data_IF_946552212716
#
_entry.id   IF_946552212716
#
_cell.length_a   1.000
_cell.length_b   1.000
_cell.length_c   1.000
_cell.angle_alpha   90.00
_cell.angle_beta   90.00
_cell.angle_gamma   90.00
#
_symmetry.space_group_name_H-M   'P 1'
#
loop_
_entity.id
_entity.type
_entity.pdbx_description
1 polymer ?
#
# COMPACT_ATOMS: atom_id res chain seq x y z
N UNK A 1 -2.16 -11.70 -7.97
CA UNK A 1 -2.90 -10.26 -7.08
C UNK A 1 -3.69 -11.91 -5.86
N UNK A 2 -4.45 -12.32 -6.28
CA UNK A 2 -5.54 -13.01 -5.83
C UNK A 2 -4.82 -14.28 -4.59
N UNK A 3 -3.70 -15.24 -5.32
CA UNK A 3 -2.78 -15.62 -4.72
C UNK A 3 -1.94 -14.81 -3.32
N UNK A 4 -1.57 -13.77 -3.93
CA UNK A 4 -0.82 -13.32 -2.33
C UNK A 4 -1.95 -12.77 -1.46
N UNK A 5 -3.45 -12.52 -1.75
CA UNK A 5 -4.19 -12.13 -0.52
C UNK A 5 -4.67 -13.96 0.13
N UNK A 6 -4.85 -14.84 -0.49
CA UNK A 6 -4.45 -16.07 -0.09
C UNK A 6 -3.55 -16.55 0.54
N UNK A 7 -2.38 -16.47 0.25
CA UNK A 7 -1.30 -16.86 1.07
C UNK A 7 -1.51 -15.83 2.50
N UNK A 8 -1.55 -14.54 2.70
CA UNK A 8 -1.82 -13.89 3.24
C UNK A 8 -2.61 -14.16 4.85
N UNK A 9 -3.60 -14.33 3.76
CA UNK A 9 -5.09 -14.88 4.83
C UNK A 9 -5.41 -16.41 5.51
N UNK A 10 -4.10 -17.31 5.07
CA UNK A 10 -3.61 -18.42 5.30
C UNK A 10 -2.78 -17.85 6.46
N UNK A 11 -1.90 -17.01 6.33
CA UNK A 11 -0.78 -17.09 7.38
C UNK A 11 -1.46 -16.23 8.67
N UNK A 12 -2.50 -15.87 8.20
CA UNK A 12 -3.36 -14.88 9.29
C UNK A 12 -4.22 -15.66 10.40
N UNK A 13 -4.65 -16.80 9.82
CA UNK A 13 -5.41 -17.52 10.37
C UNK A 13 -4.70 -18.91 10.67
N UNK A 14 -3.35 -19.37 10.33
CA UNK A 14 -2.81 -20.04 10.96
C UNK A 14 -1.76 -19.36 12.29
N UNK A 15 -1.90 -18.07 12.37
CA UNK A 15 -0.71 -17.51 13.06
C UNK A 15 -0.92 -17.39 14.90
N UNK A 16 -2.44 -18.12 15.33
CA UNK A 16 -2.70 -18.42 16.94
C UNK A 16 -3.43 -17.14 17.45
N UNK A 17 -3.48 -15.76 16.29
CA UNK A 17 -3.67 -14.42 17.04
C UNK A 17 -5.49 -14.15 16.53
N UNK A 18 -6.30 -13.56 17.24
CA UNK A 18 -7.40 -13.93 17.86
C UNK A 18 -7.78 -12.31 16.54
N UNK A 19 -7.96 -13.35 14.87
CA UNK A 19 -8.14 -12.91 14.00
C UNK A 19 -8.53 -14.25 12.66
N UNK A 20 -9.55 -13.39 11.99
CA UNK A 20 -10.11 -14.13 11.12
C UNK A 20 -9.97 -13.64 9.85
N UNK A 21 -9.69 -14.21 8.69
CA UNK A 21 -8.92 -13.54 7.66
C UNK A 21 -10.05 -14.36 6.36
N UNK A 22 -10.84 -13.65 5.90
CA UNK A 22 -11.66 -13.99 4.62
C UNK A 22 -10.95 -13.38 3.40
N UNK A 23 -10.74 -14.35 2.46
CA UNK A 23 -10.82 -13.42 0.94
C UNK A 23 -11.90 -13.73 0.16
N UNK A 24 -12.35 -12.96 -0.36
CA UNK A 24 -13.49 -12.47 -0.95
C UNK A 24 -13.16 -12.75 -2.56
N UNK A 25 -14.39 -13.69 -3.20
CA UNK A 25 -14.13 -14.59 -4.32
C UNK A 25 -14.51 -13.87 -5.10
N UNK A 26 -15.02 -12.66 -5.00
CA UNK A 26 -15.54 -11.73 -6.47
C UNK A 26 -13.81 -11.15 -6.93
N UNK A 27 -13.91 -10.94 -8.35
CA UNK A 27 -13.33 -10.37 -8.85
C UNK A 27 -13.48 -8.70 -8.82
N UNK A 28 -12.33 -7.86 -8.18
CA UNK A 28 -13.29 -6.37 -8.00
C UNK A 28 -13.21 -6.19 -6.49
N UNK A 29 -14.17 -5.13 -6.66
CA UNK A 29 -14.91 -5.18 -5.63
C UNK A 29 -16.25 -5.86 -5.46
N UNK A 30 -16.82 -6.56 -4.23
CA UNK A 30 -17.72 -7.52 -3.87
C UNK A 30 -19.05 -6.90 -4.42
N UNK A 31 -19.57 -7.88 -5.45
CA UNK A 31 -21.23 -7.19 -5.62
C UNK A 31 -21.95 -7.50 -4.45
N UNK A 32 -22.04 -8.22 -3.19
CA UNK A 32 -22.03 -7.89 -2.14
C UNK A 32 -21.99 -7.04 -1.09
N UNK A 33 -21.47 -5.95 -0.67
CA UNK A 33 -21.22 -5.07 -0.08
C UNK A 33 -21.32 -5.50 1.36
N UNK A 34 -22.27 -6.00 2.24
CA UNK A 34 -22.62 -6.22 3.15
C UNK A 34 -21.43 -7.17 3.99
N UNK A 35 -20.78 -7.67 3.36
CA UNK A 35 -19.14 -8.33 3.42
C UNK A 35 -18.11 -7.80 4.09
N UNK A 36 -18.48 -6.35 3.94
CA UNK A 36 -17.58 -5.29 4.17
C UNK A 36 -18.06 -4.40 5.82
N UNK A 37 -19.50 -4.85 6.52
CA UNK A 37 -19.97 -4.52 7.35
C UNK A 37 -19.44 -4.86 8.64
N UNK A 38 -19.02 -6.28 8.41
CA UNK A 38 -18.22 -7.30 9.59
C UNK A 38 -16.95 -7.02 10.23
N UNK A 39 -16.00 -6.79 8.66
CA UNK A 39 -14.48 -6.43 9.27
C UNK A 39 -14.41 -5.33 9.74
N UNK A 40 -13.07 -5.79 10.33
CA UNK A 40 -12.61 -4.56 10.98
C UNK A 40 -11.88 -4.07 10.21
N UNK A 41 -11.14 -4.95 9.42
CA UNK A 41 -9.95 -4.03 8.45
C UNK A 41 -10.06 -4.94 7.15
N UNK A 42 -10.20 -4.12 6.32
CA UNK A 42 -9.84 -4.25 4.95
C UNK A 42 -8.64 -4.00 3.84
N UNK A 43 -8.01 -5.26 4.25
CA UNK A 43 -6.94 -5.49 3.27
C UNK A 43 -6.75 -5.60 1.71
N UNK A 44 -6.40 -4.75 0.72
CA UNK A 44 -6.53 -5.00 -0.63
C UNK A 44 -4.71 -5.01 -1.35
N UNK A 45 -4.77 -6.01 -2.07
CA UNK A 45 -3.55 -6.32 -3.19
C UNK A 45 -4.33 -6.48 -4.43
N UNK A 46 -4.52 -5.66 -5.41
CA UNK A 46 -4.73 -5.40 -6.13
C UNK A 46 -4.09 -4.96 -7.52
N UNK A 47 -4.35 -4.56 -8.72
CA UNK A 47 -3.81 -3.53 -9.80
C UNK A 47 -4.34 -2.09 -9.37
N UNK A 48 -3.52 -1.51 -9.18
CA UNK A 48 -3.58 0.06 -9.12
C UNK A 48 -3.93 0.61 -10.16
N UNK A 49 -3.99 2.34 -9.90
CA UNK A 49 -3.70 3.31 -10.77
C UNK A 49 -5.56 3.17 -11.33
N UNK A 50 -5.41 3.26 -13.02
CA UNK A 50 -6.81 2.91 -13.57
C UNK A 50 -7.69 1.60 -13.12
N UNK A 51 -6.51 0.42 -13.16
CA UNK A 51 -7.44 -1.24 -12.98
C UNK A 51 -7.78 -0.93 -11.14
N UNK A 52 -7.97 0.41 -10.17
CA UNK A 52 -8.05 -0.14 -8.94
C UNK A 52 -9.50 -0.16 -8.70
N UNK A 53 -9.58 -1.02 -7.76
CA UNK A 53 -10.70 -1.39 -7.32
C UNK A 53 -11.84 -1.09 -6.96
N UNK A 54 -11.04 0.57 -6.31
CA UNK A 54 -12.04 1.48 -5.55
C UNK A 54 -11.91 2.80 -5.91
N UNK A 55 -11.68 2.79 -7.75
CA UNK A 55 -11.86 3.67 -8.45
C UNK A 55 -13.51 4.23 -8.49
N UNK A 56 -14.02 3.11 -8.85
CA UNK A 56 -16.04 3.36 -8.99
C UNK A 56 -16.66 3.70 -7.41
N UNK A 57 -16.10 3.18 -6.26
CA UNK A 57 -16.19 2.65 -5.21
C UNK A 57 -16.19 3.65 -3.80
N UNK A 58 -15.30 5.20 -4.64
CA UNK A 58 -14.85 5.60 -3.38
C UNK A 58 -15.87 6.27 -2.71
N UNK A 59 -16.75 6.61 -3.02
CA UNK A 59 -18.07 7.04 -2.11
C UNK A 59 -18.67 5.88 -0.52
N UNK A 60 -18.96 4.86 -1.66
CA UNK A 60 -18.66 3.35 -0.81
C UNK A 60 -18.01 3.01 0.37
N UNK A 61 -16.63 2.89 -0.30
CA UNK A 61 -15.62 2.91 0.85
C UNK A 61 -14.97 3.99 1.43
N UNK A 62 -15.49 5.57 1.35
CA UNK A 62 -15.09 6.58 2.24
C UNK A 62 -15.95 6.46 3.25
N UNK A 63 -17.61 5.67 3.09
CA UNK A 63 -18.29 5.32 3.82
C UNK A 63 -17.95 4.64 5.56
N UNK A 64 -17.33 3.74 4.84
CA UNK A 64 -16.64 2.59 5.33
C UNK A 64 -15.50 3.45 6.33
N UNK A 65 -14.92 3.72 6.21
CA UNK A 65 -13.50 4.57 6.72
C UNK A 65 -14.07 5.65 7.89
N UNK A 66 -15.33 6.23 7.29
CA UNK A 66 -16.04 7.14 8.20
C UNK A 66 -16.74 6.13 9.53
N UNK A 67 -16.71 4.88 9.12
CA UNK A 67 -17.33 4.23 10.32
C UNK A 67 -16.23 3.47 11.38
N UNK A 68 -14.59 3.63 11.06
CA UNK A 68 -13.69 3.47 11.63
C UNK A 68 -13.25 2.33 11.28
N UNK A 69 -13.53 2.07 10.10
CA UNK A 69 -12.83 0.87 9.87
C UNK A 69 -11.24 0.83 9.36
N UNK A 70 -10.34 -0.36 9.45
CA UNK A 70 -9.05 -0.28 9.18
C UNK A 70 -9.11 -0.63 7.53
N UNK A 71 -7.64 0.24 6.99
CA UNK A 71 -7.65 -0.12 5.65
C UNK A 71 -6.08 -0.47 5.67
N UNK A 72 -5.52 -1.57 4.97
CA UNK A 72 -4.24 -2.04 4.53
C UNK A 72 -4.15 -2.04 2.77
N UNK A 73 -3.44 -1.15 2.45
CA UNK A 73 -3.07 -1.30 0.28
C UNK A 73 -1.62 -2.10 0.70
N UNK A 74 -1.58 -3.10 -0.56
CA UNK A 74 -0.40 -3.92 -0.59
C UNK A 74 0.28 -3.52 -1.89
N UNK A 75 1.46 -2.87 -1.80
CA UNK A 75 2.29 -2.97 -3.02
C UNK A 75 1.54 -1.94 -4.07
N UNK A 76 1.19 -2.20 -5.31
CA UNK A 76 0.87 -1.90 -6.12
C UNK A 76 -1.09 -1.03 -5.95
N UNK A 77 -1.62 -1.78 -5.14
CA UNK A 77 -2.45 -0.83 -4.52
C UNK A 77 -2.68 0.52 -3.77
N UNK A 78 -1.40 0.68 -3.67
CA UNK A 78 -0.83 2.19 -3.13
C UNK A 78 -1.58 3.22 -4.50
N UNK A 79 -0.91 2.59 -5.75
CA UNK A 79 -1.19 3.79 -6.46
C UNK A 79 -2.45 4.14 -7.08
N UNK A 80 -2.82 5.04 -6.45
CA UNK A 80 -3.73 6.68 -7.02
C UNK A 80 -3.70 6.82 -8.32
N UNK A 81 -5.08 6.91 -8.79
CA UNK A 81 -5.66 8.09 -10.50
C UNK A 81 -5.27 9.11 -9.83
N UNK A 82 -5.02 10.31 -10.44
CA UNK A 82 -5.05 11.54 -9.82
C UNK A 82 -6.72 12.18 -9.74
N UNK A 83 -6.90 13.24 -8.59
CA UNK A 83 -8.05 13.78 -8.34
C UNK A 83 -8.59 13.12 -7.23
N UNK A 84 -9.95 12.84 -7.44
CA UNK A 84 -10.36 11.94 -6.29
C UNK A 84 -10.40 11.20 -5.78
N UNK A 85 -9.62 9.86 -6.68
CA UNK A 85 -8.79 8.48 -5.55
C UNK A 85 -7.79 8.96 -5.29
N UNK A 86 -6.59 9.99 -5.52
CA UNK A 86 -5.83 10.30 -4.76
C UNK A 86 -6.21 11.60 -3.45
N UNK A 87 -7.03 11.91 -4.14
CA UNK A 87 -7.49 13.01 -2.33
C UNK A 87 -7.78 11.85 -1.10
N UNK A 88 -8.92 11.01 -1.69
CA UNK A 88 -9.13 9.95 -1.03
C UNK A 88 -7.68 9.27 -0.27
N UNK A 89 -6.74 8.51 -0.83
CA UNK A 89 -5.85 7.74 -0.68
C UNK A 89 -5.18 9.13 0.49
N UNK A 90 -5.02 10.12 0.50
CA UNK A 90 -4.74 10.98 1.36
C UNK A 90 -5.43 11.00 2.83
N UNK A 91 -6.56 10.91 2.01
CA UNK A 91 -7.34 11.25 3.78
C UNK A 91 -7.38 9.78 4.20
N UNK A 92 -7.70 8.36 3.63
CA UNK A 92 -7.76 7.38 4.70
C UNK A 92 -6.29 6.76 5.50
N UNK A 93 -5.29 7.04 4.37
CA UNK A 93 -4.19 6.90 4.83
C UNK A 93 -3.11 7.55 4.74
N UNK A 94 -3.42 8.77 4.55
CA UNK A 94 -2.13 9.75 4.43
C UNK A 94 -0.75 10.28 3.62
N UNK A 95 -1.01 8.74 2.44
CA UNK A 95 -0.21 8.94 1.62
C UNK A 95 -0.25 7.86 0.21
N UNK A 96 0.18 7.93 -0.96
CA UNK A 96 -0.29 7.55 -2.02
C UNK A 96 1.01 6.87 -2.98
N UNK A 97 0.95 5.98 -3.98
CA UNK A 97 1.62 5.98 -4.94
C UNK A 97 1.28 7.21 -5.97
N UNK A 98 2.23 7.98 -6.57
CA UNK A 98 1.82 8.42 -7.78
C UNK A 98 2.69 7.79 -8.79
N UNK A 99 1.96 7.27 -9.92
CA UNK A 99 2.62 6.82 -10.90
C UNK A 99 3.95 7.46 -11.82
N UNK A 100 3.70 8.70 -11.94
CA UNK A 100 4.30 9.52 -12.58
C UNK A 100 5.91 10.05 -12.14
N UNK A 101 5.95 9.59 -10.30
CA UNK A 101 7.11 9.46 -9.95
C UNK A 101 7.84 8.52 -9.53
N UNK A 102 7.55 7.05 -9.63
CA UNK A 102 7.83 5.77 -9.86
C UNK A 102 8.82 5.44 -10.97
N UNK A 103 9.70 4.10 -10.67
CA UNK A 103 10.45 3.99 -11.37
C UNK A 103 10.86 2.47 -11.11
N UNK A 104 9.99 2.06 -10.17
CA UNK A 104 10.33 0.55 -9.39
C UNK A 104 11.56 0.02 -9.46
N UNK A 105 12.17 0.64 -8.64
CA UNK A 105 13.62 0.27 -8.56
C UNK A 105 13.48 -1.06 -7.53
N UNK A 106 14.66 -1.99 -7.71
CA UNK A 106 14.88 -2.95 -7.43
C UNK A 106 16.44 -3.07 -6.21
N UNK A 107 16.01 -3.12 -4.50
CA UNK A 107 17.29 -2.81 -4.25
C UNK A 107 17.01 -3.37 -2.58
N UNK A 108 18.76 -3.90 -2.00
CA UNK A 108 18.30 -4.43 -0.82
C UNK A 108 18.13 -2.99 0.30
N UNK A 109 16.87 -2.73 1.05
CA UNK A 109 16.93 -1.43 2.10
C UNK A 109 17.68 -1.90 2.95
N UNK A 110 18.56 -0.82 3.86
CA UNK A 110 18.75 -0.78 5.45
C UNK A 110 17.70 -0.14 6.25
N UNK A 111 17.09 -1.00 6.21
CA UNK A 111 16.02 -0.50 7.11
C UNK A 111 16.27 -0.30 8.49
N UNK A 112 15.89 1.29 9.30
CA UNK A 112 16.02 1.08 10.79
C UNK A 112 15.02 1.33 11.12
N UNK A 113 14.76 0.19 11.90
CA UNK A 113 13.74 -0.20 12.51
C UNK A 113 13.30 1.16 13.90
N UNK A 114 11.81 1.50 13.68
CA UNK A 114 11.59 2.91 15.00
C UNK A 114 10.73 1.82 15.97
N UNK A 115 10.90 2.69 16.96
CA UNK A 115 9.87 1.90 18.20
C UNK A 115 8.66 1.94 18.01
N UNK A 116 8.08 0.93 17.42
CA UNK A 116 6.85 0.78 17.24
C UNK A 116 6.43 -0.66 17.49
N UNK A 117 4.57 -0.95 18.04
CA UNK A 117 4.51 -1.57 18.33
C UNK A 117 3.94 -2.82 17.05
N UNK A 118 4.13 -2.63 15.83
CA UNK A 118 4.05 -3.41 14.52
C UNK A 118 5.51 -3.97 14.16
N UNK A 119 6.44 -3.38 15.17
CA UNK A 119 7.73 -4.38 15.25
C UNK A 119 7.48 -5.67 16.28
N UNK A 120 6.73 -5.43 17.32
CA UNK A 120 6.51 -6.70 18.37
C UNK A 120 6.95 -7.99 17.73
N UNK A 121 8.19 -8.46 18.05
CA UNK A 121 7.87 -10.19 17.32
C UNK A 121 9.12 -10.38 16.28
N UNK A 122 8.89 -8.92 15.15
CA UNK A 122 9.90 -9.26 14.08
C UNK A 122 11.20 -8.64 14.37
N UNK A 123 12.08 -10.17 13.18
CA UNK A 123 13.03 -9.73 13.66
C UNK A 123 13.76 -9.18 12.26
N UNK A 124 14.99 -8.41 12.58
CA UNK A 124 15.79 -7.94 11.29
C UNK A 124 15.43 -8.77 10.31
N UNK A 125 15.14 -8.15 9.29
CA UNK A 125 15.60 -8.96 7.44
C UNK A 125 15.91 -7.93 6.86
N UNK A 126 15.90 -8.79 5.42
CA UNK A 126 17.54 -8.39 4.49
C UNK A 126 16.71 -8.80 3.19
N UNK A 127 15.53 -8.05 2.50
CA UNK A 127 14.94 -8.41 0.89
C UNK A 127 15.10 -7.76 -0.05
N UNK A 128 15.67 -7.68 -1.39
CA UNK A 128 15.92 -7.49 -2.46
C UNK A 128 14.38 -7.39 -2.84
N UNK A 129 14.25 -6.32 -3.17
CA UNK A 129 12.36 -6.00 -3.38
C UNK A 129 12.00 -5.05 -4.48
N UNK A 130 10.97 -5.01 -5.21
CA UNK A 130 10.76 -3.51 -5.85
C UNK A 130 9.83 -2.72 -4.81
N UNK A 131 11.06 -0.92 -4.62
CA UNK A 131 10.72 -0.47 -3.88
C UNK A 131 9.60 0.55 -4.41
N UNK A 132 8.79 1.48 -4.07
CA UNK A 132 7.86 2.40 -4.47
C UNK A 132 8.84 3.77 -3.52
N UNK A 133 9.12 4.63 -4.28
CA UNK A 133 9.66 6.04 -3.47
C UNK A 133 9.18 6.83 -4.49
N UNK A 134 9.14 8.09 -4.38
CA UNK A 134 8.59 9.65 -4.33
C UNK A 134 7.38 9.21 -4.16
N UNK A 135 6.56 8.54 -3.28
CA UNK A 135 5.13 8.56 -2.59
C UNK A 135 4.73 9.76 -2.16
N UNK A 136 3.06 10.43 -2.30
CA UNK A 136 3.06 11.65 -1.94
C UNK A 136 2.41 11.36 -0.61
N UNK A 137 2.61 12.20 0.55
CA UNK A 137 2.15 11.82 1.71
C UNK A 137 1.53 13.68 1.68
N UNK A 138 0.69 12.84 3.37
CA UNK A 138 -0.31 14.56 3.77
C UNK A 138 0.76 15.38 3.75
N UNK A 139 0.69 16.63 4.36
CA UNK A 139 2.17 17.57 4.77
C UNK A 139 2.41 17.31 6.05
N UNK A 140 3.99 17.50 6.25
CA UNK A 140 4.44 17.06 7.92
C UNK A 140 4.05 15.58 7.92
N UNK A 141 3.88 15.19 7.50
CA UNK A 141 3.19 13.50 7.51
C UNK A 141 2.20 14.08 9.18
N UNK A 142 1.39 14.57 9.06
CA UNK A 142 0.41 14.85 9.91
C UNK A 142 -0.44 13.59 9.85
N UNK A 143 -0.85 12.57 11.29
CA UNK A 143 -1.18 11.60 11.58
C UNK A 143 -0.62 10.45 10.71
N UNK A 144 1.06 10.48 9.98
CA UNK A 144 1.76 9.13 9.55
C UNK A 144 2.66 9.16 10.67
N UNK A 145 3.06 7.67 10.82
CA UNK A 145 3.52 7.05 11.22
C UNK A 145 4.71 6.03 10.66
N UNK A 146 5.61 6.82 9.88
CA UNK A 146 6.74 5.96 9.00
C UNK A 146 7.15 4.79 10.09
N UNK A 147 6.69 3.41 9.24
CA UNK A 147 7.12 2.21 10.08
C UNK A 147 8.90 1.77 9.83
N UNK A 148 9.11 2.20 8.46
CA UNK A 148 9.95 1.50 7.19
C UNK A 148 10.62 2.82 6.82
N UNK A 149 11.87 3.44 6.81
CA UNK A 149 12.58 4.33 6.43
C UNK A 149 13.75 3.93 5.23
N UNK A 150 14.13 4.33 4.27
CA UNK A 150 15.13 4.02 3.51
C UNK A 150 15.37 5.44 2.56
N UNK A 151 16.81 5.18 2.16
CA UNK A 151 16.94 5.97 1.11
C UNK A 151 17.42 5.37 -0.06
N UNK A 152 16.58 5.39 -1.66
CA UNK A 152 17.25 4.68 -2.50
C UNK A 152 18.72 5.20 -3.10
N UNK A 153 19.36 3.89 -3.28
CA UNK A 153 20.58 4.22 -3.50
C UNK A 153 20.75 4.69 -5.19
N UNK A 154 21.82 5.41 -5.02
CA UNK A 154 22.45 6.47 -6.25
C UNK A 154 22.00 6.04 -7.85
N UNK A 155 22.33 4.28 -7.76
CA UNK A 155 22.20 3.75 -8.90
C UNK A 155 20.68 3.24 -9.56
N UNK A 156 19.62 3.29 -8.41
CA UNK A 156 18.58 3.34 -8.85
C UNK A 156 18.01 4.67 -9.48
N UNK A 157 18.56 5.44 -9.29
CA UNK A 157 17.87 7.34 -9.62
C UNK A 157 18.66 7.29 -11.34
N UNK A 158 19.51 6.41 -11.90
CA UNK A 158 20.09 6.09 -13.13
C UNK A 158 19.83 5.18 -13.89
N UNK A 159 18.39 4.40 -13.64
CA UNK A 159 18.29 3.37 -14.47
C UNK A 159 17.88 3.51 -16.39
N UNK A 160 19.09 2.83 -16.94
CA UNK A 160 18.61 3.34 -18.03
C UNK A 160 17.49 2.71 -19.01
N UNK A 161 17.02 1.82 -18.23
CA UNK A 161 15.62 1.16 -19.09
C UNK A 161 14.69 0.58 -17.97
N UNK A 162 13.57 0.54 -18.22
CA UNK A 162 11.66 0.24 -17.61
C UNK A 162 11.51 1.84 -17.62
N UNK A 163 9.78 2.00 -17.18
CA UNK A 163 9.23 3.15 -17.01
C UNK A 163 9.76 4.23 -16.34
N UNK A 164 9.66 5.21 -17.12
CA UNK A 164 10.33 6.56 -16.39
C UNK A 164 11.90 6.59 -15.77
N UNK A 165 12.71 5.68 -16.50
CA UNK A 165 13.73 5.69 -16.33
C UNK A 165 14.64 7.18 -16.97
N UNK A 166 15.63 7.83 -15.98
CA UNK A 166 16.41 8.81 -16.38
C UNK A 166 15.18 9.90 -15.95
N UNK A 167 14.05 9.58 -14.94
CA UNK A 167 12.76 10.72 -14.76
C UNK A 167 14.06 12.37 -13.63
N UNK A 168 14.06 13.40 -14.18
CA UNK A 168 14.83 14.43 -13.42
C UNK A 168 13.96 14.45 -11.91
N UNK A 169 12.86 14.00 -11.50
CA UNK A 169 12.07 14.47 -10.49
C UNK A 169 12.35 13.37 -9.22
N UNK A 170 12.64 12.20 -9.52
CA UNK A 170 13.22 10.81 -8.67
C UNK A 170 14.42 11.39 -8.24
N UNK A 171 15.64 12.50 -8.82
CA UNK A 171 16.47 12.51 -8.04
C UNK A 171 16.31 13.63 -7.12
N UNK A 172 15.39 14.07 -7.20
CA UNK A 172 14.68 15.31 -5.81
C UNK A 172 13.80 14.61 -4.62
N UNK A 173 13.88 13.20 -4.70
CA UNK A 173 13.69 12.33 -3.59
C UNK A 173 14.02 12.51 -2.45
#
# INVERSE_FOLDING_TARGET
HRAGNMLLAKALNESGLPVEAVVLKDVGYPKDESVLDDAATIVIFCTGHGGHVLNRKLKEFDALMKKGKGVVMIHWATEAVKGDPADKFLEWMGGFCDLHWSVNPHWIPMFKPRKHEIWNGVKPFSVNDEWYYHMRFVNDLKGVTPILTDVPPASTLKRPDGARSGNPTVRKA
#
